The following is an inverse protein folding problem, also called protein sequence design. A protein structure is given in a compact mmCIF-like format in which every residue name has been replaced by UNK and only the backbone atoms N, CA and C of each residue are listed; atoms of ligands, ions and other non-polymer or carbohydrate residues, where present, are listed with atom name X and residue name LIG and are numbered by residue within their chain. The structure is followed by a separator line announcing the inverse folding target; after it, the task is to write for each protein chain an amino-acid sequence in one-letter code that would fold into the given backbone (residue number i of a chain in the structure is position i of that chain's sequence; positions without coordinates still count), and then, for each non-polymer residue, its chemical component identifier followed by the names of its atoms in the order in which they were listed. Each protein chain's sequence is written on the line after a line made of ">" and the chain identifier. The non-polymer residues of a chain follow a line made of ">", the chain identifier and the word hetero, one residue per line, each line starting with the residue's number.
data_IF_951245479054
#
_entry.id   IF_951245479054
#
_cell.length_a   1.000
_cell.length_b   1.000
_cell.length_c   1.000
_cell.angle_alpha   90.00
_cell.angle_beta   90.00
_cell.angle_gamma   90.00
#
_symmetry.space_group_name_H-M   'P 1'
#
loop_
_entity.id
_entity.type
_entity.pdbx_description
1 polymer ?
#
# COMPACT_ATOMS: atom_id res chain seq x y z
N UNK A 1 -9.78 -9.89 5.76
CA UNK A 1 -9.14 -10.71 6.08
C UNK A 1 -9.66 -12.33 6.31
N UNK A 2 -10.39 -12.92 6.33
CA UNK A 2 -10.45 -14.39 6.30
C UNK A 2 -10.31 -14.36 5.18
N UNK A 3 -10.40 -14.61 3.84
CA UNK A 3 -9.55 -15.24 2.21
C UNK A 3 -8.23 -14.86 2.34
N UNK A 4 -7.51 -13.78 3.13
CA UNK A 4 -6.94 -13.37 2.67
C UNK A 4 -5.63 -14.41 4.04
N UNK A 5 -6.58 -14.76 5.04
CA UNK A 5 -5.83 -15.97 5.46
C UNK A 5 -5.64 -17.24 5.50
N UNK A 6 -6.77 -17.55 4.91
CA UNK A 6 -7.04 -19.00 3.91
C UNK A 6 -5.52 -19.24 2.94
N UNK A 7 -5.84 -17.84 2.26
CA UNK A 7 -4.70 -17.30 1.17
C UNK A 7 -2.89 -17.92 2.00
N UNK A 8 -3.10 -17.55 2.57
CA UNK A 8 -1.53 -17.36 3.89
C UNK A 8 -1.22 -18.99 4.57
N UNK A 9 -2.46 -19.44 4.72
CA UNK A 9 -2.31 -20.95 5.14
C UNK A 9 -2.16 -22.24 4.15
N UNK A 10 -2.45 -21.67 3.36
CA UNK A 10 -2.48 -22.42 1.54
C UNK A 10 -1.81 -22.44 0.60
N UNK A 11 -0.46 -21.43 1.47
CA UNK A 11 0.73 -21.42 0.65
C UNK A 11 1.00 -23.26 0.28
N UNK A 12 1.98 -23.30 -1.28
CA UNK A 12 2.40 -24.39 -1.28
C UNK A 12 4.35 -23.89 -0.92
N UNK A 13 4.10 -25.92 -0.54
CA UNK A 13 5.77 -25.62 0.10
C UNK A 13 5.98 -24.55 1.13
N UNK A 14 5.37 -23.83 2.05
CA UNK A 14 5.46 -22.48 2.55
C UNK A 14 6.68 -23.32 3.69
N UNK A 15 7.31 -22.00 3.14
CA UNK A 15 8.93 -21.88 4.92
C UNK A 15 7.94 -21.90 6.28
N UNK A 16 9.12 -22.65 7.02
CA UNK A 16 8.89 -21.95 8.29
C UNK A 16 8.16 -20.87 8.42
N UNK A 17 7.25 -20.09 8.77
CA UNK A 17 6.80 -18.79 9.17
C UNK A 17 5.32 -18.53 10.00
N UNK A 18 5.71 -17.63 10.52
CA UNK A 18 4.44 -16.99 11.58
C UNK A 18 3.72 -16.02 10.83
N UNK A 19 2.97 -15.85 11.30
CA UNK A 19 1.57 -14.88 10.74
C UNK A 19 1.46 -14.21 11.80
N UNK A 20 1.26 -12.76 11.55
CA UNK A 20 1.22 -11.74 12.66
C UNK A 20 0.02 -10.90 12.20
N UNK A 21 -1.23 -11.00 13.42
CA UNK A 21 -2.31 -9.86 12.86
C UNK A 21 -2.28 -8.80 14.14
N UNK A 22 -1.95 -7.50 13.86
CA UNK A 22 -2.22 -7.03 14.78
C UNK A 22 -3.63 -6.05 14.36
N UNK A 23 -4.19 -6.07 16.04
CA UNK A 23 -5.66 -5.26 16.09
C UNK A 23 -5.70 -4.32 17.32
N UNK A 24 -6.95 -3.83 16.91
CA UNK A 24 -6.97 -2.63 18.33
C UNK A 24 -8.28 -2.62 18.07
N UNK A 25 -8.89 -2.05 19.37
CA UNK A 25 -10.18 -1.90 19.91
C UNK A 25 -11.37 -0.60 18.53
N UNK A 26 -10.63 -0.68 17.99
CA UNK A 26 -11.49 0.19 16.82
C UNK A 26 -11.98 -1.07 15.66
N UNK A 27 -11.55 -2.11 15.87
CA UNK A 27 -11.77 -3.62 15.04
C UNK A 27 -12.95 -4.27 15.94
N UNK A 28 -14.37 -3.98 15.91
CA UNK A 28 -15.20 -5.04 16.21
C UNK A 28 -14.86 -6.37 15.47
N UNK A 29 -14.97 -7.75 16.69
CA UNK A 29 -15.00 -8.84 16.33
C UNK A 29 -14.04 -9.32 15.76
N UNK A 30 -12.72 -9.40 16.55
CA UNK A 30 -12.00 -10.10 16.30
C UNK A 30 -11.37 -11.76 16.79
N UNK A 31 -13.05 -11.77 17.78
CA UNK A 31 -12.97 -13.21 18.53
C UNK A 31 -13.44 -14.57 17.74
N UNK A 32 -14.09 -14.46 16.24
CA UNK A 32 -14.39 -15.00 15.40
C UNK A 32 -13.41 -15.14 14.68
N UNK A 33 -12.37 -14.81 14.63
CA UNK A 33 -11.19 -14.88 13.56
C UNK A 33 -10.09 -15.52 14.33
N UNK A 34 -10.24 -14.97 15.53
CA UNK A 34 -8.93 -15.96 16.45
C UNK A 34 -9.57 -17.28 16.94
N UNK A 35 -10.52 -17.52 16.57
CA UNK A 35 -11.13 -18.88 16.88
C UNK A 35 -11.05 -19.99 15.63
N UNK A 36 -10.82 -19.29 14.57
CA UNK A 36 -11.56 -19.75 13.13
C UNK A 36 -9.77 -19.91 12.78
N UNK A 37 -8.22 -19.68 12.77
CA UNK A 37 -7.06 -19.38 12.63
C UNK A 37 -6.06 -20.01 14.11
N UNK A 38 -6.41 -20.79 14.54
CA UNK A 38 -5.36 -20.70 15.45
C UNK A 38 -4.04 -21.11 15.46
N UNK A 39 -3.30 -21.05 14.41
CA UNK A 39 -2.36 -21.18 13.72
C UNK A 39 -2.05 -19.60 13.88
N UNK A 40 -2.22 -18.91 13.89
CA UNK A 40 -2.43 -17.22 14.06
C UNK A 40 -2.24 -16.32 15.00
N UNK A 41 -1.15 -15.72 14.69
CA UNK A 41 -1.00 -14.71 16.01
C UNK A 41 -1.49 -13.67 16.12
N UNK A 42 -2.37 -13.66 16.88
CA UNK A 42 -3.44 -12.02 17.02
C UNK A 42 -2.86 -11.44 17.97
N UNK A 43 -2.10 -9.99 17.53
CA UNK A 43 -1.68 -9.27 18.69
C UNK A 43 -2.56 -8.00 19.11
N UNK A 44 -3.01 -8.30 20.35
CA UNK A 44 -4.40 -7.24 20.98
C UNK A 44 -3.28 -5.65 21.11
N UNK A 45 -3.57 -4.42 20.69
CA UNK A 45 -3.13 -3.05 20.90
C UNK A 45 -3.93 -2.08 21.71
N UNK A 46 -4.85 -2.95 22.34
CA UNK A 46 -5.95 -2.54 23.17
C UNK A 46 -6.69 -1.13 22.42
N UNK A 47 -6.59 -0.05 23.03
CA UNK A 47 -7.40 1.67 23.37
C UNK A 47 -6.06 1.73 22.25
N UNK A 48 -5.76 2.28 21.12
CA UNK A 48 -4.96 3.23 20.47
C UNK A 48 -4.94 4.51 20.11
N UNK A 49 -4.20 5.22 21.08
CA UNK A 49 -4.61 6.96 20.74
C UNK A 49 -4.24 7.19 19.69
N UNK A 50 -4.62 7.86 18.70
CA UNK A 50 -3.83 8.65 17.40
C UNK A 50 -3.84 10.31 17.83
N UNK A 51 -2.65 10.78 17.03
CA UNK A 51 -3.22 12.45 17.11
C UNK A 51 -4.34 12.93 16.40
N UNK A 52 -4.63 12.25 15.33
CA UNK A 52 -6.15 12.55 14.29
C UNK A 52 -7.30 11.66 15.09
N UNK A 53 -8.63 12.54 15.04
CA UNK A 53 -9.77 11.09 14.67
C UNK A 53 -9.73 10.26 14.37
N UNK A 54 -10.08 9.02 14.96
CA UNK A 54 -10.01 7.55 14.36
C UNK A 54 -10.69 7.50 12.92
N UNK A 55 -11.97 7.92 13.00
CA UNK A 55 -12.36 7.74 11.86
C UNK A 55 -12.29 9.62 10.87
N UNK A 56 -11.12 9.67 10.60
CA UNK A 56 -10.42 10.53 9.82
C UNK A 56 -9.91 9.98 9.11
N UNK A 57 -9.31 10.47 7.63
CA UNK A 57 -8.42 9.50 6.96
C UNK A 57 -6.95 9.29 7.36
N UNK A 58 -6.99 10.93 8.26
CA UNK A 58 -4.84 11.11 8.87
C UNK A 58 -5.46 9.82 10.08
N UNK A 59 -6.30 9.99 10.98
CA UNK A 59 -6.40 8.97 12.06
C UNK A 59 -6.54 7.36 11.54
N UNK A 60 -6.99 7.19 10.40
CA UNK A 60 -6.85 5.66 9.89
C UNK A 60 -5.86 5.01 9.23
N UNK A 61 -4.91 6.46 8.55
CA UNK A 61 -3.48 5.89 8.14
C UNK A 61 -2.74 5.55 9.46
N UNK A 62 -2.76 6.60 10.16
CA UNK A 62 -1.99 6.53 11.58
C UNK A 62 -1.97 5.13 12.23
N UNK A 63 -3.41 4.74 12.81
CA UNK A 63 -3.87 3.50 12.91
C UNK A 63 -2.75 2.48 12.28
N UNK A 64 -3.30 2.16 10.74
CA UNK A 64 -2.47 1.45 9.94
C UNK A 64 -0.82 1.72 10.13
N UNK A 65 -0.25 2.47 10.45
CA UNK A 65 0.71 2.59 10.52
C UNK A 65 1.65 2.06 12.30
N UNK A 66 0.65 2.17 12.97
CA UNK A 66 1.05 2.07 14.49
C UNK A 66 0.64 0.21 14.51
N UNK A 67 -0.48 -0.40 13.40
CA UNK A 67 -0.57 -1.87 13.22
C UNK A 67 0.82 -2.46 13.04
N UNK A 68 1.13 -1.53 11.91
CA UNK A 68 2.43 -2.66 11.49
C UNK A 68 3.49 -2.56 12.50
N UNK A 69 3.70 -1.26 12.87
CA UNK A 69 5.09 -1.00 13.74
C UNK A 69 4.92 -2.03 15.06
N UNK A 70 3.24 -2.77 15.54
CA UNK A 70 3.37 -3.61 16.59
C UNK A 70 3.44 -4.83 15.76
N UNK A 71 3.57 -5.37 14.59
CA UNK A 71 3.80 -6.09 13.94
C UNK A 71 4.97 -6.82 13.88
N UNK A 72 5.98 -5.90 12.79
CA UNK A 72 7.19 -5.16 13.27
C UNK A 72 8.43 -5.93 14.34
N UNK A 73 7.45 -5.20 14.86
CA UNK A 73 8.82 -5.62 17.00
C UNK A 73 8.31 -6.77 17.52
N UNK A 74 7.44 -7.44 17.13
CA UNK A 74 7.06 -8.72 17.28
C UNK A 74 7.24 -9.75 15.87
N UNK A 75 7.88 -9.57 15.25
CA UNK A 75 8.13 -10.14 13.88
C UNK A 75 9.47 -11.06 14.33
N UNK A 76 9.92 -12.73 14.39
CA UNK A 76 11.10 -12.68 14.58
C UNK A 76 11.78 -13.60 13.52
N UNK A 77 11.17 -13.67 12.33
CA UNK A 77 11.65 -14.35 10.70
C UNK A 77 12.97 -13.48 10.48
N UNK A 78 13.88 -14.09 9.84
CA UNK A 78 15.08 -13.32 9.34
C UNK A 78 15.10 -12.69 7.80
N UNK A 79 13.56 -12.91 7.70
CA UNK A 79 12.85 -12.57 6.32
C UNK A 79 11.53 -12.30 7.08
N UNK A 80 10.59 -10.47 7.20
CA UNK A 80 9.73 -10.33 7.18
C UNK A 80 9.21 -9.27 7.02
N UNK A 81 7.71 -9.79 5.76
CA UNK A 81 6.88 -9.35 5.10
C UNK A 81 5.65 -8.33 5.61
N UNK A 82 5.56 -7.43 4.71
CA UNK A 82 4.34 -6.46 5.03
C UNK A 82 3.45 -6.47 3.63
N UNK A 83 1.24 -7.35 4.40
CA UNK A 83 0.81 -7.33 3.32
C UNK A 83 -0.07 -6.90 3.59
N UNK A 84 -1.27 -6.88 2.65
CA UNK A 84 -2.54 -5.65 2.93
C UNK A 84 -3.54 -6.92 3.33
N UNK A 85 -4.12 -6.85 4.01
CA UNK A 85 -5.50 -7.99 4.21
C UNK A 85 -6.17 -8.16 3.24
N UNK A 86 -6.80 -7.18 2.01
CA UNK A 86 -7.03 -7.04 0.94
C UNK A 86 -6.37 -7.65 0.05
N UNK A 87 -5.10 -8.16 -0.26
CA UNK A 87 -4.46 -8.40 -1.00
C UNK A 87 -3.93 -10.00 -0.87
N UNK A 88 -4.58 -10.87 -1.07
CA UNK A 88 -4.27 -12.13 -0.60
C UNK A 88 -3.18 -12.61 -1.55
N UNK A 89 -1.97 -13.42 -1.10
CA UNK A 89 -1.10 -14.03 -2.20
C UNK A 89 -1.49 -15.20 -2.76
N UNK A 90 -0.80 -15.15 -3.62
CA UNK A 90 -0.98 -16.18 -4.48
C UNK A 90 -0.12 -17.55 -4.02
N UNK A 91 -0.72 -19.09 -4.80
CA UNK A 91 0.12 -19.78 -3.74
C UNK A 91 1.52 -20.33 -3.63
N UNK A 92 2.07 -19.49 -4.43
CA UNK A 92 3.73 -19.99 -4.32
C UNK A 92 4.80 -18.84 -3.62
N UNK A 93 3.78 -17.63 -3.44
CA UNK A 93 4.46 -16.23 -2.79
C UNK A 93 5.23 -16.66 -1.91
N UNK A 94 5.07 -17.05 -0.57
CA UNK A 94 5.90 -17.17 0.16
C UNK A 94 7.70 -18.31 0.12
N UNK A 95 7.16 -19.31 -0.52
CA UNK A 95 8.42 -19.73 -1.39
C UNK A 95 9.01 -18.96 -2.24
N UNK A 96 8.79 -18.37 -3.15
CA UNK A 96 9.16 -17.61 -4.49
C UNK A 96 9.91 -16.46 -3.86
N UNK A 97 8.95 -15.56 -2.33
CA UNK A 97 9.93 -14.23 -2.03
C UNK A 97 11.08 -14.73 -0.83
N UNK A 98 10.90 -16.02 -0.51
CA UNK A 98 12.65 -16.74 0.42
C UNK A 98 13.43 -16.99 -0.89
N UNK A 99 13.49 -17.77 -2.30
CA UNK A 99 14.28 -17.99 -3.05
C UNK A 99 14.65 -16.68 -3.33
N UNK A 100 13.76 -15.77 -3.48
CA UNK A 100 14.05 -14.28 -4.65
C UNK A 100 15.39 -13.45 -3.37
N UNK A 101 14.67 -13.69 -2.00
CA UNK A 101 16.13 -13.14 -1.16
C UNK A 101 16.95 -13.58 -0.79
N UNK A 102 17.27 -15.19 -0.88
CA UNK A 102 18.36 -15.71 -1.03
C UNK A 102 19.45 -15.68 -2.46
N UNK A 103 18.43 -15.39 -3.34
CA UNK A 103 19.02 -15.36 -4.76
C UNK A 103 19.35 -13.70 -5.01
N UNK A 104 19.45 -12.77 -4.64
CA UNK A 104 19.06 -11.25 -5.08
C UNK A 104 19.88 -10.60 -3.28
N UNK A 105 20.69 -9.76 -4.18
CA UNK A 105 21.60 -9.04 -2.56
C UNK A 105 20.74 -8.33 -1.95
N UNK A 106 19.21 -7.64 -2.85
CA UNK A 106 18.47 -6.37 -2.20
C UNK A 106 17.84 -6.76 -1.06
N UNK A 107 17.92 -5.45 -0.35
CA UNK A 107 17.39 -5.80 1.48
C UNK A 107 15.89 -5.93 1.62
N UNK A 108 15.10 -5.02 0.09
CA UNK A 108 13.92 -5.30 0.42
C UNK A 108 13.31 -5.02 -1.60
N UNK A 109 12.22 -6.76 -1.10
CA UNK A 109 12.31 -7.05 -2.75
C UNK A 109 10.36 -6.82 -2.31
N UNK A 110 9.45 -6.22 -3.62
CA UNK A 110 8.23 -6.00 -3.51
C UNK A 110 7.66 -6.69 -4.32
N UNK A 111 6.83 -7.26 -4.98
CA UNK A 111 6.41 -7.94 -5.94
C UNK A 111 5.10 -7.56 -6.09
N UNK A 112 3.98 -7.73 -7.25
CA UNK A 112 3.20 -7.55 -8.22
C UNK A 112 1.85 -7.62 -7.61
N UNK A 113 1.26 -6.50 -7.43
CA UNK A 113 -0.56 -6.32 -7.32
C UNK A 113 -1.35 -6.52 -8.40
N UNK A 114 -2.30 -7.46 -8.57
CA UNK A 114 -2.97 -7.47 -9.28
C UNK A 114 -4.57 -7.37 -9.03
N UNK A 115 -5.48 -7.13 -9.69
CA UNK A 115 -6.85 -6.83 -9.37
C UNK A 115 -7.78 -8.23 -9.29
N UNK A 116 -8.14 -8.23 -8.19
CA UNK A 116 -9.33 -9.19 -8.07
C UNK A 116 -10.29 -8.55 -8.42
N UNK A 117 -10.66 -7.25 -8.86
CA UNK A 117 -11.83 -6.95 -9.27
C UNK A 117 -12.23 -6.55 -10.76
N UNK A 118 -13.65 -7.23 -11.07
CA UNK A 118 -14.44 -7.46 -12.07
C UNK A 118 -14.94 -6.71 -12.64
N UNK A 119 -15.70 -5.59 -11.59
CA UNK A 119 -16.07 -4.47 -12.07
C UNK A 119 -15.43 -2.68 -11.99
N UNK A 120 -15.92 -1.98 -12.88
CA UNK A 120 -15.23 -0.67 -13.58
C UNK A 120 -14.96 0.18 -12.62
N UNK A 121 -15.48 0.42 -11.46
CA UNK A 121 -15.68 0.76 -10.27
C UNK A 121 -14.14 1.11 -9.20
N UNK A 122 -14.58 -0.56 -8.85
CA UNK A 122 -13.13 -1.19 -7.92
C UNK A 122 -11.71 -1.30 -8.81
N UNK A 123 -11.94 -1.61 -10.23
CA UNK A 123 -10.58 -1.60 -11.07
C UNK A 123 -10.19 -0.14 -11.09
N UNK A 124 -11.10 0.60 -11.66
CA UNK A 124 -10.61 2.02 -11.71
C UNK A 124 -9.93 2.54 -10.13
N UNK A 125 -10.32 2.54 -9.87
CA UNK A 125 -9.71 2.62 -7.98
C UNK A 125 -8.26 2.11 -7.65
N UNK A 126 -8.57 0.98 -8.35
CA UNK A 126 -6.81 0.06 -8.46
C UNK A 126 -6.12 0.46 -9.13
N UNK A 127 -6.67 1.08 -10.45
CA UNK A 127 -5.94 1.30 -11.48
C UNK A 127 -5.23 2.77 -11.05
N UNK A 128 -5.75 3.82 -10.59
CA UNK A 128 -4.94 4.92 -9.84
C UNK A 128 -4.05 4.64 -8.67
N UNK A 129 -3.99 3.66 -8.20
CA UNK A 129 -3.32 3.52 -7.16
C UNK A 129 -2.23 2.72 -6.87
N UNK A 130 -2.32 1.40 -8.19
CA UNK A 130 -1.85 0.28 -8.40
C UNK A 130 -0.99 0.01 -9.57
N UNK A 131 -1.34 0.74 -10.69
CA UNK A 131 -1.24 0.51 -12.00
C UNK A 131 0.42 0.59 -12.55
N UNK A 132 1.46 0.68 -11.40
CA UNK A 132 3.19 0.20 -12.15
C UNK A 132 3.09 -0.86 -11.20
N UNK A 133 2.65 -1.13 -10.58
CA UNK A 133 2.84 -2.76 -9.99
C UNK A 133 1.65 -3.86 -10.52
N UNK A 134 0.92 -3.51 -11.43
CA UNK A 134 0.41 -4.49 -12.21
C UNK A 134 1.44 -5.16 -13.05
N UNK A 135 0.76 -6.65 -13.27
CA UNK A 135 1.52 -7.19 -14.70
C UNK A 135 1.09 -6.80 -16.09
N UNK A 136 1.72 -6.97 -16.82
CA UNK A 136 3.66 -7.42 -17.13
C UNK A 136 4.25 -6.01 -16.69
N UNK A 137 5.39 -6.64 -16.05
CA UNK A 137 6.60 -5.24 -16.13
C UNK A 137 7.83 -6.70 -16.02
N UNK A 138 8.86 -5.74 -16.42
CA UNK A 138 10.01 -6.57 -15.75
C UNK A 138 10.76 -6.57 -14.91
N UNK A 139 10.96 -7.59 -13.87
CA UNK A 139 11.75 -7.68 -12.37
C UNK A 139 12.43 -6.56 -12.79
N UNK A 140 13.49 -5.96 -11.56
CA UNK A 140 14.51 -5.29 -11.46
C UNK A 140 14.52 -4.28 -10.48
N UNK A 141 15.43 -3.65 -10.07
CA UNK A 141 15.77 -2.73 -9.14
C UNK A 141 14.74 -1.08 -9.36
N UNK A 142 14.31 -0.31 -8.49
CA UNK A 142 13.30 0.16 -8.64
C UNK A 142 13.33 1.47 -7.33
N UNK A 143 13.09 2.33 -7.30
CA UNK A 143 12.90 3.37 -6.81
C UNK A 143 12.02 3.32 -5.34
N UNK A 144 11.26 2.53 -5.89
CA UNK A 144 9.87 2.09 -4.97
C UNK A 144 9.44 0.54 -4.94
N UNK A 145 9.22 0.42 -4.09
CA UNK A 145 8.34 -1.15 -3.65
C UNK A 145 6.72 -0.37 -2.81
N UNK A 146 5.68 -1.43 -3.00
CA UNK A 146 4.40 -0.96 -2.33
C UNK A 146 4.11 -2.13 -1.12
N UNK A 147 4.01 -1.11 -0.04
CA UNK A 147 3.73 -1.97 1.56
C UNK A 147 2.56 -3.42 1.17
N UNK A 148 2.14 -2.85 0.10
CA UNK A 148 0.70 -3.86 0.54
C UNK A 148 0.88 -5.08 -0.35
N UNK A 149 2.56 -5.41 -0.76
CA UNK A 149 3.43 -6.67 -1.11
C UNK A 149 4.89 -6.51 -1.08
N UNK A 150 5.21 -6.10 0.06
CA UNK A 150 6.71 -6.02 0.36
C UNK A 150 7.47 -7.20 1.93
N UNK A 151 8.45 -7.58 0.86
CA UNK A 151 9.68 -8.17 2.13
C UNK A 151 10.62 -7.69 2.24
N UNK A 152 10.95 -7.85 3.69
CA UNK A 152 12.38 -7.00 4.10
C UNK A 152 13.42 -7.89 4.67
N UNK A 153 14.98 -7.91 4.76
CA UNK A 153 15.94 -8.70 5.23
C UNK A 153 15.88 -8.26 6.44
N UNK A 154 15.94 -8.96 7.83
CA UNK A 154 15.87 -7.84 9.14
C UNK A 154 16.87 -7.08 9.90
N UNK A 155 17.71 -7.55 8.99
CA UNK A 155 18.72 -6.30 8.65
C UNK A 155 18.41 -5.02 8.55
N UNK A 156 17.66 -4.71 7.00
CA UNK A 156 17.49 -3.57 7.29
C UNK A 156 16.09 -2.78 8.02
N UNK A 157 14.98 -3.85 8.44
CA UNK A 157 14.47 -3.22 9.66
C UNK A 157 15.40 -2.67 10.66
N UNK A 158 15.98 -3.62 11.23
CA UNK A 158 16.87 -3.49 12.45
C UNK A 158 18.03 -1.79 12.28
N UNK A 159 18.16 -1.77 11.06
CA UNK A 159 18.74 -0.57 10.79
C UNK A 159 18.20 0.49 10.44
N UNK A 160 16.39 0.74 10.54
CA UNK A 160 15.94 1.35 10.18
C UNK A 160 14.78 1.79 11.36
N UNK A 161 15.34 0.89 12.70
CA UNK A 161 14.34 1.04 13.43
C UNK A 161 14.03 2.03 14.32
N UNK A 162 14.51 3.36 14.36
CA UNK A 162 14.01 4.36 14.73
C UNK A 162 12.87 5.09 14.54
N UNK A 163 12.79 4.69 12.75
CA UNK A 163 11.56 5.21 11.63
C UNK A 163 10.57 4.51 11.51
N UNK A 164 10.19 3.32 12.05
CA UNK A 164 9.32 2.63 12.13
C UNK A 164 8.79 2.09 13.20
N UNK A 165 9.38 2.40 14.71
CA UNK A 165 9.20 1.77 15.97
C UNK A 165 7.79 1.78 16.31
N UNK A 166 7.29 3.18 16.64
CA UNK A 166 5.91 3.84 16.65
C UNK A 166 5.35 4.21 15.79
N UNK A 167 5.78 4.10 14.17
CA UNK A 167 4.80 4.80 13.32
C UNK A 167 5.77 3.83 12.21
N UNK A 168 4.91 3.28 11.19
CA UNK A 168 5.51 2.37 10.23
C UNK A 168 5.65 3.50 9.17
N UNK A 169 6.15 3.63 8.57
CA UNK A 169 6.23 4.57 6.94
C UNK A 169 7.32 4.26 6.40
N UNK A 170 6.49 3.77 5.21
CA UNK A 170 7.29 2.98 3.96
C UNK A 170 7.72 3.76 3.48
N UNK A 171 7.70 5.04 3.01
CA UNK A 171 8.85 6.16 2.34
C UNK A 171 9.82 6.23 3.14
N UNK A 172 10.03 6.61 4.53
CA UNK A 172 10.70 7.19 5.27
C UNK A 172 11.89 5.65 5.73
N UNK A 173 11.22 4.65 5.33
CA UNK A 173 12.05 3.60 5.31
C UNK A 173 12.84 3.27 4.29
N UNK A 174 12.27 3.52 3.10
CA UNK A 174 13.06 2.90 1.62
C UNK A 174 13.98 4.11 1.32
N UNK A 175 13.35 5.36 1.72
CA UNK A 175 14.67 6.48 1.59
C UNK A 175 16.03 6.28 2.23
N UNK A 176 15.88 5.96 3.87
CA UNK A 176 16.73 5.59 4.62
C UNK A 176 17.81 4.46 4.36
N UNK A 177 16.83 3.36 3.92
CA UNK A 177 17.50 1.99 2.95
C UNK A 177 18.66 3.06 2.06
N UNK A 178 17.83 3.42 0.51
CA UNK A 178 18.37 3.78 -0.39
C UNK A 178 19.82 4.94 -0.20
N UNK A 179 19.39 5.68 0.80
CA UNK A 179 20.44 6.48 1.33
C UNK A 179 22.32 6.10 1.77
N UNK A 180 21.20 4.73 2.32
CA UNK A 180 22.58 3.71 2.89
C UNK A 180 23.36 2.98 1.86
N UNK A 181 22.79 3.15 0.68
CA UNK A 181 23.40 2.58 -0.36
C UNK A 181 22.51 0.98 -0.93
N UNK A 182 21.70 0.94 0.03
CA UNK A 182 20.36 -0.35 -0.37
C UNK A 182 19.68 -0.22 -1.60
N UNK A 183 19.07 -1.10 -2.16
CA UNK A 183 18.66 -0.72 -3.49
C UNK A 183 16.86 -1.70 -3.22
N UNK A 184 15.92 -1.21 -3.35
CA UNK A 184 14.85 -1.92 -3.73
C UNK A 184 14.39 -2.60 -5.12
N UNK A 185 13.93 -3.68 -4.57
CA UNK A 185 13.68 -4.87 -5.91
C UNK A 185 12.41 -5.08 -6.37
N UNK A 186 11.32 -4.74 -7.40
CA UNK A 186 9.95 -5.38 -7.82
C UNK A 186 10.42 -6.42 -8.44
N UNK A 187 9.82 -7.64 -8.44
CA UNK A 187 9.49 -8.79 -8.91
C UNK A 187 8.11 -9.28 -9.35
N UNK A 188 7.91 -9.68 -10.90
CA UNK A 188 6.70 -10.32 -11.36
C UNK A 188 6.50 -11.37 -10.52
N UNK A 189 7.50 -12.06 -10.05
CA UNK A 189 6.95 -13.55 -9.77
C UNK A 189 6.14 -14.12 -8.23
N UNK A 190 6.41 -12.62 -7.24
CA UNK A 190 5.61 -12.72 -5.94
C UNK A 190 4.48 -11.54 -6.43
N UNK A 191 3.17 -12.33 -6.56
CA UNK A 191 2.49 -11.46 -6.86
C UNK A 191 1.26 -11.65 -5.65
N UNK A 192 -0.01 -10.54 -5.42
CA UNK A 192 -1.12 -10.62 -4.70
C UNK A 192 -2.00 -10.07 -5.18
N UNK A 193 -3.55 -10.57 -5.07
CA UNK A 193 -4.87 -10.12 -6.13
C UNK A 193 -5.09 -9.39 -5.10
N UNK A 194 -5.12 -7.61 -5.49
CA UNK A 194 -5.75 -6.78 -4.28
C UNK A 194 -7.50 -6.91 -4.79
N UNK A 195 -8.00 -6.29 -3.52
CA UNK A 195 -10.07 -6.67 -3.83
C UNK A 195 -10.04 -5.29 -3.01
N UNK A 196 -10.26 -4.48 -4.19
CA UNK A 196 -11.06 -3.12 -4.01
C UNK A 196 -13.08 -3.19 -3.78
N UNK A 197 -13.31 -3.09 -2.71
CA UNK A 197 -14.66 -2.85 -3.02
C UNK A 197 -15.98 -1.95 -2.19
N UNK A 198 -15.55 -1.17 -3.05
CA UNK A 198 -16.62 -0.08 -3.35
C UNK A 198 -18.30 -0.01 -3.50
N UNK A 199 -19.02 -0.16 -2.52
CA UNK A 199 -19.93 0.06 -3.40
C UNK A 199 -20.53 1.45 -4.06
N UNK A 200 -20.13 2.58 -4.24
CA UNK A 200 -20.44 3.37 -5.30
C UNK A 200 -19.18 4.45 -5.10
N UNK A 201 -19.91 5.45 -6.05
CA UNK A 201 -18.80 6.74 -6.29
C UNK A 201 -18.67 7.64 -5.03
N UNK A 202 -20.30 7.68 -4.45
CA UNK A 202 -20.09 8.63 -3.64
C UNK A 202 -19.92 8.21 -2.14
N UNK A 203 -19.18 7.05 -2.08
CA UNK A 203 -18.28 6.73 -1.12
C UNK A 203 -16.76 6.98 -1.40
N UNK A 204 -16.64 6.81 -2.59
CA UNK A 204 -15.18 6.83 -2.88
C UNK A 204 -14.53 8.32 -2.98
N UNK A 205 -15.80 9.01 -3.74
CA UNK A 205 -15.26 10.77 -3.95
C UNK A 205 -14.32 11.24 -2.40
N UNK A 206 -15.32 11.07 -1.90
CA UNK A 206 -14.61 11.62 -0.37
C UNK A 206 -13.74 11.46 0.07
N UNK A 207 -13.42 10.16 -0.06
CA UNK A 207 -12.33 9.00 0.58
C UNK A 207 -11.17 9.82 -0.17
N UNK A 208 -10.95 9.31 -1.31
CA UNK A 208 -9.96 10.05 -2.62
C UNK A 208 -9.87 11.74 -2.68
N UNK A 209 -10.32 12.57 -2.16
CA UNK A 209 -10.19 13.68 -2.17
C UNK A 209 -9.87 13.76 -0.32
N UNK A 210 -10.11 13.25 0.57
CA UNK A 210 -9.97 13.45 2.02
C UNK A 210 -8.29 12.76 1.95
N UNK A 211 -7.65 11.83 1.57
CA UNK A 211 -6.61 11.27 1.35
C UNK A 211 -5.22 12.23 0.25
N UNK A 212 -6.27 12.85 -0.73
CA UNK A 212 -5.02 14.02 -1.64
C UNK A 212 -5.32 15.16 -0.71
N UNK A 213 -6.14 15.49 0.51
CA UNK A 213 -5.86 16.58 1.29
C UNK A 213 -5.13 16.04 2.12
N UNK A 214 -4.77 15.22 2.88
CA UNK A 214 -3.60 15.05 4.30
C UNK A 214 -2.39 14.95 2.91
N UNK A 215 -2.20 14.00 1.77
CA UNK A 215 -1.12 13.95 1.09
C UNK A 215 -0.45 15.52 0.73
N UNK A 216 -0.94 16.71 0.31
CA UNK A 216 -1.40 18.01 -0.29
C UNK A 216 -0.73 18.69 1.19
N UNK A 217 -1.17 18.77 2.23
CA UNK A 217 -0.65 18.46 3.61
C UNK A 217 0.56 18.44 4.08
N UNK A 218 0.69 16.54 3.88
CA UNK A 218 2.17 16.55 4.48
C UNK A 218 3.66 16.84 3.53
N UNK A 219 2.96 17.32 1.87
CA UNK A 219 4.12 17.54 1.18
C UNK A 219 4.23 19.06 1.39
N UNK A 220 3.38 19.65 1.18
CA UNK A 220 3.69 21.26 1.59
C UNK A 220 4.28 21.49 2.54
N UNK A 221 4.68 20.64 3.58
CA UNK A 221 5.74 20.60 4.82
C UNK A 221 6.98 20.55 4.50
N UNK A 222 7.80 19.80 3.07
CA UNK A 222 8.89 19.78 2.71
C UNK A 222 9.08 20.67 1.61
N UNK A 223 8.26 21.13 0.74
CA UNK A 223 8.51 22.27 -0.33
C UNK A 223 8.24 23.61 -0.06
N UNK A 224 9.25 24.10 -1.10
CA UNK A 224 9.24 25.54 -1.03
C UNK A 224 7.78 26.61 -1.33
N UNK A 225 7.85 27.74 -0.87
CA UNK A 225 6.50 28.40 -1.57
C UNK A 225 5.92 28.59 -2.96
N UNK A 226 7.39 28.37 -3.29
CA UNK A 226 7.14 28.70 -5.42
C UNK A 226 7.18 27.72 -5.70
N UNK A 227 7.26 26.12 -4.84
CA UNK A 227 6.99 25.25 -5.81
C UNK A 227 5.24 24.35 -5.61
N UNK A 228 4.85 25.09 -4.06
CA UNK A 228 3.60 25.45 -3.10
C UNK A 228 2.59 25.72 -4.77
N UNK A 229 3.09 27.03 -4.76
CA UNK A 229 2.06 27.70 -5.66
C UNK A 229 2.25 27.35 -7.24
N UNK A 230 3.43 26.43 -8.01
CA UNK A 230 3.36 25.43 -9.01
C UNK A 230 2.03 24.21 -8.50
N UNK A 231 2.43 23.62 -7.85
CA UNK A 231 1.42 22.79 -7.79
C UNK A 231 -0.15 23.41 -7.66
N UNK A 232 -0.43 24.68 -6.86
CA UNK A 232 -1.80 25.05 -6.89
C UNK A 232 -2.33 25.68 -8.36
N UNK A 233 -1.22 26.05 -9.02
CA UNK A 233 -1.97 26.80 -10.76
C UNK A 233 -1.70 25.84 -11.55
N UNK A 234 -1.02 24.38 -11.46
CA UNK A 234 -0.79 23.13 -12.38
C UNK A 234 -1.75 22.17 -11.97
N UNK A 235 -2.67 22.62 -10.62
CA UNK A 235 -3.45 21.06 -10.40
C UNK A 235 -4.30 20.86 -11.29
N UNK A 236 -5.18 21.78 -12.01
CA UNK A 236 -6.04 21.66 -13.01
C UNK A 236 -5.72 20.89 -14.07
N UNK A 237 -4.49 20.84 -14.89
CA UNK A 237 -3.96 19.74 -15.80
C UNK A 237 -3.47 18.84 -14.88
N UNK A 238 -3.49 18.34 -13.97
CA UNK A 238 -2.85 17.57 -13.04
C UNK A 238 -3.90 15.73 -13.90
N UNK A 239 -5.32 15.62 -13.25
CA UNK A 239 -6.25 14.61 -13.59
C UNK A 239 -6.29 14.09 -15.12
N UNK A 240 -6.28 15.05 -15.97
CA UNK A 240 -6.23 14.55 -17.31
C UNK A 240 -4.30 14.48 -17.98
N UNK A 241 -3.91 14.75 -17.50
CA UNK A 241 -2.24 14.21 -17.23
C UNK A 241 -2.22 13.03 -17.15
N UNK A 242 -2.10 12.58 -15.46
CA UNK A 242 -1.98 11.54 -15.25
C UNK A 242 -2.97 10.39 -16.08
N UNK A 243 -4.51 10.71 -16.27
CA UNK A 243 -5.36 9.83 -17.37
C UNK A 243 -4.77 9.01 -18.28
N UNK A 244 -3.87 10.48 -18.95
CA UNK A 244 -3.43 9.92 -20.26
C UNK A 244 -2.09 8.66 -19.95
N UNK A 245 -0.96 9.51 -19.03
CA UNK A 245 -0.16 8.58 -18.37
C UNK A 245 -0.87 7.47 -17.77
N UNK A 246 -1.75 6.85 -17.46
CA UNK A 246 -2.54 5.58 -16.99
C UNK A 246 -2.69 4.70 -18.30
N UNK A 247 -3.07 5.43 -19.36
CA UNK A 247 -3.77 4.92 -20.78
C UNK A 247 -2.71 4.44 -21.39
N UNK A 248 -1.71 4.83 -21.31
CA UNK A 248 -0.49 4.66 -21.88
C UNK A 248 0.48 3.48 -21.02
N UNK A 249 0.03 3.88 -20.20
CA UNK A 249 0.76 2.33 -18.92
C UNK A 249 0.05 1.33 -19.63
N UNK A 250 -1.77 1.23 -19.27
CA UNK A 250 -2.99 0.27 -19.48
C UNK A 250 -2.74 -0.71 -20.87
N UNK A 251 -2.08 0.36 -21.90
CA UNK A 251 -2.29 -0.08 -23.27
C UNK A 251 -0.65 -0.73 -23.71
N UNK A 252 0.08 -0.69 -22.77
CA UNK A 252 1.35 -1.65 -22.78
C UNK A 252 1.49 -2.38 -22.07
N UNK A 253 0.35 -2.69 -21.58
CA UNK A 253 0.01 -3.81 -19.91
C UNK A 253 -0.75 -4.72 -21.10
N UNK A 254 -1.58 -3.92 -22.16
CA UNK A 254 -2.66 -5.76 -22.49
C UNK A 254 -4.08 -5.20 -22.01
N UNK A 255 -4.24 -3.97 -21.26
CA UNK A 255 -5.67 -3.32 -20.55
C UNK A 255 -6.01 -2.32 -21.37
N UNK A 256 -6.03 -2.01 -22.13
CA UNK A 256 -6.79 -0.58 -23.08
C UNK A 256 -8.08 -0.44 -22.79
N UNK A 257 -8.64 -2.04 -23.67
CA UNK A 257 -10.06 -2.01 -23.41
C UNK A 257 -10.29 -2.00 -22.24
N UNK A 258 -9.98 -2.49 -20.89
CA UNK A 258 -10.60 -1.93 -19.47
C UNK A 258 -10.08 -0.79 -19.13
N UNK A 259 -9.38 -0.07 -19.79
CA UNK A 259 -9.09 1.27 -19.16
C UNK A 259 -10.10 2.30 -19.69
N UNK A 260 -10.21 2.24 -21.01
CA UNK A 260 -11.57 2.87 -21.84
C UNK A 260 -12.51 2.98 -21.04
N UNK A 261 -13.00 2.06 -20.76
CA UNK A 261 -14.55 1.72 -19.37
C UNK A 261 -14.44 2.43 -18.13
N UNK A 262 -13.03 2.17 -17.68
CA UNK A 262 -12.85 2.76 -16.51
C UNK A 262 -12.42 4.04 -16.29
N UNK A 263 -11.97 4.96 -17.99
CA UNK A 263 -11.13 6.23 -18.13
C UNK A 263 -12.55 7.21 -17.12
N UNK A 264 -13.59 7.35 -17.33
CA UNK A 264 -14.09 8.51 -16.76
C UNK A 264 -14.40 8.63 -15.13
N UNK A 265 -14.51 7.40 -15.02
CA UNK A 265 -14.54 6.97 -13.24
C UNK A 265 -13.09 7.48 -12.80
N UNK A 266 -12.11 7.36 -13.23
CA UNK A 266 -10.73 6.93 -13.31
C UNK A 266 -10.35 8.82 -13.44
N UNK A 267 -10.74 9.38 -14.16
CA UNK A 267 -10.97 11.05 -14.17
C UNK A 267 -11.66 11.63 -12.93
N UNK A 268 -12.63 10.96 -12.90
CA UNK A 268 -13.42 11.78 -11.32
C UNK A 268 -12.62 11.47 -9.91
N UNK A 269 -12.03 9.70 -10.18
CA UNK A 269 -11.26 9.93 -8.77
C UNK A 269 -9.80 11.11 -8.87
N UNK A 270 -9.20 10.96 -9.61
CA UNK A 270 -8.16 11.59 -10.15
C UNK A 270 -8.87 13.57 -10.05
N UNK A 271 -9.24 13.37 -10.56
CA UNK A 271 -9.76 15.09 -9.85
C UNK A 271 -9.99 15.18 -8.12
N UNK A 272 -11.13 14.23 -7.90
CA UNK A 272 -11.29 14.39 -6.42
C UNK A 272 -10.25 14.20 -5.87
N UNK A 273 -8.86 13.30 -6.21
CA UNK A 273 -7.98 13.51 -5.37
C UNK A 273 -6.66 14.87 -5.13
N UNK A 274 -6.71 15.11 -6.74
CA UNK A 274 -5.79 16.94 -6.97
C UNK A 274 -6.77 17.71 -6.50
N UNK A 275 -8.46 17.76 -5.86
CA UNK A 275 -8.85 19.17 -5.38
C UNK A 275 -8.26 19.00 -4.16
N UNK A 276 -8.63 17.66 -3.49
CA UNK A 276 -7.69 17.40 -2.44
C UNK A 276 -6.68 18.07 -1.68
N UNK A 277 -5.35 17.29 -2.75
CA UNK A 277 -4.02 17.58 -2.71
C UNK A 277 -4.25 19.38 -2.65
N UNK A 278 -4.52 20.36 -3.82
CA UNK A 278 -4.43 21.46 -4.29
C UNK A 278 -5.13 21.93 -2.32
N UNK A 279 -6.18 21.72 -2.10
CA UNK A 279 -6.74 21.97 -1.07
C UNK A 279 -5.59 21.69 0.21
N UNK A 280 -5.66 20.85 0.47
CA UNK A 280 -4.42 20.53 1.72
C UNK A 280 -3.00 21.41 1.82
N UNK A 281 -2.75 21.64 0.17
CA UNK A 281 -1.35 22.21 -0.03
C UNK A 281 -1.80 23.90 0.41
N UNK A 282 -3.17 24.66 0.04
CA UNK A 282 -3.11 25.96 0.76
C UNK A 282 -3.47 26.05 2.25
N UNK A 283 -4.41 25.11 2.55
CA UNK A 283 -5.04 25.45 3.87
C UNK A 283 -3.44 25.00 4.60
N UNK A 284 -2.87 23.86 4.28
CA UNK A 284 -2.04 23.45 5.54
C UNK A 284 -2.52 22.78 6.39
N UNK A 285 -3.79 21.84 6.75
CA UNK A 285 -4.54 21.85 6.95
C UNK A 285 -5.44 20.19 6.87
N UNK A 286 -4.48 18.97 7.18
CA UNK A 286 -4.91 17.46 7.24
C UNK A 286 -6.42 17.20 6.92
#
# INVERSE_FOLDING_TARGET
>A
MGRFLDAMLAQEDPPGMEILVPYDSSIADTGGLRGAYPAVRFIDMGGVRTDRPVHSAAGQHELYDRRRSAGLAQARGSLVAILEDRAPPRPRWARDMVRLHESLPHAVIGGAIESASRDSLNWAFYACDFSRYSLPFESGPRDWVSDVNVCYKRRALDQTRELWQDRFSEPRVHWALQEAGDTLYLSSEVVVDHETRYASLARVLPERFHWGRLFGYQRARHVSAAQRLRHVVLGPILPPLLLFRHGRTQRRKGHFGRFLRAAPIMLLLLTAWTAGEVWGTITRKP
#
